data_IF_018616901471
#
_entry.id   IF_018616901471
#
_cell.length_a   1.000
_cell.length_b   1.000
_cell.length_c   1.000
_cell.angle_alpha   90.00
_cell.angle_beta   90.00
_cell.angle_gamma   90.00
#
_symmetry.space_group_name_H-M   'P 1'
#
loop_
_entity.id
_entity.type
_entity.pdbx_description
1 polymer ?
#
# COMPACT_ATOMS: atom_id res chain seq x y z
N UNK A 1 -1.53 -16.70 46.69
CA UNK A 1 -2.46 -15.93 45.86
C UNK A 1 -1.69 -15.03 44.85
N UNK A 2 -0.94 -14.29 45.50
CA UNK A 2 -0.39 -13.01 44.72
C UNK A 2 0.53 -13.76 43.44
N UNK A 3 0.95 -15.28 43.48
CA UNK A 3 1.98 -15.43 42.72
C UNK A 3 0.90 -15.86 41.31
N UNK A 4 -0.34 -16.21 41.42
CA UNK A 4 -1.49 -16.87 40.42
C UNK A 4 -1.96 -15.53 39.84
N UNK A 5 -2.06 -14.40 40.77
CA UNK A 5 -2.70 -12.94 40.18
C UNK A 5 -2.11 -12.40 39.20
N UNK A 6 -0.79 -12.46 39.52
CA UNK A 6 0.65 -11.73 38.67
C UNK A 6 0.75 -12.50 37.61
N UNK A 7 0.63 -13.79 37.41
CA UNK A 7 0.96 -14.52 36.01
C UNK A 7 -0.62 -14.33 35.63
N UNK A 8 -1.60 -14.66 35.69
CA UNK A 8 -2.72 -14.34 34.86
C UNK A 8 -2.81 -13.03 34.43
N UNK A 9 -2.49 -11.82 35.38
CA UNK A 9 -2.52 -10.32 34.73
C UNK A 9 -1.40 -10.28 33.76
N UNK A 10 -0.20 -10.57 33.42
CA UNK A 10 0.99 -11.00 33.14
C UNK A 10 0.25 -11.21 31.65
N UNK A 11 -0.31 -12.85 31.60
CA UNK A 11 -0.72 -13.55 30.28
C UNK A 11 -1.97 -12.64 29.82
N UNK A 12 -2.67 -11.92 30.35
CA UNK A 12 -3.73 -11.08 29.76
C UNK A 12 -3.31 -9.28 29.61
N UNK A 13 -2.50 -9.12 30.12
CA UNK A 13 -1.62 -8.35 29.54
C UNK A 13 -1.13 -8.48 27.92
N UNK A 14 -0.21 -9.71 27.93
CA UNK A 14 0.22 -10.29 26.65
C UNK A 14 -0.81 -10.44 25.71
N UNK A 15 -2.04 -10.90 25.63
CA UNK A 15 -3.17 -11.34 25.06
C UNK A 15 -4.03 -9.59 24.31
N UNK A 16 -3.90 -8.85 25.36
CA UNK A 16 -4.26 -7.70 25.41
C UNK A 16 -3.46 -6.88 23.84
N UNK A 17 -1.98 -7.11 24.13
CA UNK A 17 -1.11 -6.52 23.04
C UNK A 17 -0.91 -7.15 21.90
N UNK A 18 -1.09 -8.51 21.80
CA UNK A 18 -1.09 -9.25 20.74
C UNK A 18 -2.41 -9.30 20.22
N UNK A 19 -3.45 -8.96 20.54
CA UNK A 19 -4.78 -8.43 20.20
C UNK A 19 -4.42 -7.24 19.08
N UNK A 20 -4.12 -5.98 20.39
CA UNK A 20 -3.61 -4.72 19.30
C UNK A 20 -3.08 -4.72 18.34
N UNK A 21 -1.79 -5.40 18.52
CA UNK A 21 -1.05 -5.72 17.16
C UNK A 21 -1.36 -6.11 16.09
N UNK A 22 -2.00 -7.28 16.04
CA UNK A 22 -3.51 -7.72 15.29
C UNK A 22 -4.12 -6.97 14.92
N UNK A 23 -5.06 -6.39 15.09
CA UNK A 23 -6.08 -5.15 14.92
C UNK A 23 -5.41 -4.04 13.89
N UNK A 24 -4.02 -3.47 14.81
CA UNK A 24 -3.02 -2.69 13.94
C UNK A 24 -2.84 -2.94 12.30
N UNK A 25 -2.02 -3.80 12.29
CA UNK A 25 -1.69 -4.89 10.79
C UNK A 25 -2.83 -4.95 9.92
N UNK A 26 -4.10 -5.39 10.54
CA UNK A 26 -5.08 -5.94 9.54
C UNK A 26 -5.87 -4.09 9.29
N UNK A 27 -6.07 -3.32 10.25
CA UNK A 27 -6.16 -1.86 9.87
C UNK A 27 -5.68 -1.35 8.60
N UNK A 28 -3.83 -1.44 8.60
CA UNK A 28 -2.72 -0.95 8.03
C UNK A 28 -3.22 -1.87 6.34
N UNK A 29 -3.16 -2.92 6.89
CA UNK A 29 -4.03 -3.97 5.39
C UNK A 29 -5.13 -3.55 4.74
N UNK A 30 -6.23 -2.83 5.27
CA UNK A 30 -7.50 -2.36 4.79
C UNK A 30 -7.52 -0.66 4.23
N UNK A 31 -6.53 0.22 5.01
CA UNK A 31 -6.09 1.29 4.40
C UNK A 31 -5.54 0.93 3.02
N UNK A 32 -4.59 0.40 3.13
CA UNK A 32 -4.11 0.00 1.72
C UNK A 32 -4.60 -0.58 0.53
N UNK A 33 -5.53 -1.42 1.07
CA UNK A 33 -6.62 -1.81 -0.21
C UNK A 33 -7.31 -0.65 -0.44
N UNK A 34 -7.77 0.53 0.31
CA UNK A 34 -9.07 1.70 0.02
C UNK A 34 -7.76 2.75 -0.68
N UNK A 35 -6.63 2.47 -0.71
CA UNK A 35 -5.87 3.82 -1.07
C UNK A 35 -5.16 3.12 -2.59
N UNK A 36 -5.17 2.08 -2.76
CA UNK A 36 -5.10 1.25 -4.21
C UNK A 36 -6.33 0.97 -5.03
N UNK A 37 -7.16 0.50 -4.47
CA UNK A 37 -8.81 1.34 -5.03
C UNK A 37 -9.39 2.19 -5.39
N UNK A 38 -9.09 3.95 -4.48
CA UNK A 38 -8.66 5.04 -5.13
C UNK A 38 -8.14 5.17 -6.04
N UNK A 39 -6.80 4.83 -6.32
CA UNK A 39 -5.48 4.74 -7.27
C UNK A 39 -6.25 3.96 -8.70
N UNK A 40 -6.63 3.09 -8.43
CA UNK A 40 -7.29 2.38 -9.60
C UNK A 40 -8.61 2.86 -10.57
N UNK A 41 -9.45 3.96 -9.20
CA UNK A 41 -10.52 4.26 -10.33
C UNK A 41 -10.12 6.42 -10.64
N UNK A 42 -9.26 6.27 -10.15
CA UNK A 42 -8.71 7.72 -10.65
C UNK A 42 -7.87 7.20 -12.35
N UNK A 43 -6.92 6.34 -12.25
CA UNK A 43 -6.50 5.52 -13.38
C UNK A 43 -7.74 5.60 -14.26
N UNK A 44 -8.68 4.93 -14.33
CA UNK A 44 -10.03 4.29 -14.90
C UNK A 44 -10.65 5.89 -15.65
N UNK A 45 -10.77 6.62 -14.83
CA UNK A 45 -10.93 7.83 -15.29
C UNK A 45 -10.56 8.80 -15.61
N UNK A 46 -9.29 8.66 -15.70
CA UNK A 46 -8.58 9.44 -16.81
C UNK A 46 -8.16 9.21 -18.09
N UNK A 47 -8.40 7.65 -17.82
CA UNK A 47 -8.73 7.46 -19.78
C UNK A 47 -9.45 7.37 -20.02
N UNK A 48 -11.09 7.79 -19.64
CA UNK A 48 -12.23 7.88 -20.02
C UNK A 48 -12.31 9.62 -20.26
N UNK A 49 -11.72 10.55 -19.92
CA UNK A 49 -11.28 12.01 -20.02
C UNK A 49 -10.39 12.06 -21.46
N UNK A 50 -9.12 10.72 -21.22
CA UNK A 50 -8.19 11.01 -22.37
C UNK A 50 -8.75 10.06 -23.65
N UNK A 51 -9.93 9.38 -23.58
CA UNK A 51 -10.70 9.09 -24.72
C UNK A 51 -11.54 10.18 -25.34
N UNK A 52 -12.48 10.79 -24.64
CA UNK A 52 -13.41 11.93 -25.29
C UNK A 52 -12.36 12.95 -25.98
N UNK A 53 -11.60 13.13 -24.84
CA UNK A 53 -10.54 14.44 -25.56
C UNK A 53 -9.91 14.20 -26.79
N UNK A 54 -9.44 12.73 -27.08
CA UNK A 54 -8.85 12.35 -28.53
C UNK A 54 -9.44 12.27 -29.70
N UNK A 55 -10.55 11.58 -29.68
CA UNK A 55 -11.56 11.41 -31.14
C UNK A 55 -10.84 9.75 -31.04
N UNK A 56 -11.83 8.81 -31.23
CA UNK A 56 -12.48 7.83 -31.75
C UNK A 56 -11.13 7.28 -32.77
N UNK A 57 -9.72 7.38 -32.96
CA UNK A 57 -8.93 7.11 -33.66
C UNK A 57 -7.06 6.72 -33.35
N UNK A 58 -7.48 6.99 -31.98
CA UNK A 58 -5.65 6.38 -31.33
C UNK A 58 -6.15 5.68 -30.06
N UNK A 59 -6.08 4.57 -30.10
CA UNK A 59 -6.21 3.63 -28.53
C UNK A 59 -4.45 4.39 -27.75
N UNK A 60 -4.43 5.38 -26.82
CA UNK A 60 -3.62 5.27 -25.90
C UNK A 60 -3.27 4.08 -25.15
N UNK A 61 -2.85 3.44 -25.66
CA UNK A 61 -1.65 2.24 -25.41
C UNK A 61 -0.96 2.79 -24.29
N UNK A 62 -1.21 1.71 -22.90
CA UNK A 62 -1.03 1.85 -21.56
C UNK A 62 0.53 1.55 -22.45
N UNK A 63 1.98 2.54 -21.53
CA UNK A 63 3.09 2.45 -21.81
C UNK A 63 3.88 2.07 -20.43
N UNK A 64 4.43 1.09 -19.85
CA UNK A 64 5.08 1.19 -19.01
C UNK A 64 5.95 2.70 -18.40
N UNK A 65 5.96 2.97 -19.39
CA UNK A 65 7.31 4.63 -18.78
C UNK A 65 5.80 5.04 -18.00
N UNK A 66 4.50 5.59 -18.87
CA UNK A 66 3.41 6.34 -18.64
C UNK A 66 3.40 6.03 -17.19
N UNK A 67 2.84 4.40 -16.97
CA UNK A 67 2.58 4.59 -15.74
C UNK A 67 3.35 4.39 -14.26
N UNK A 68 4.03 4.09 -14.84
CA UNK A 68 5.67 4.22 -13.60
C UNK A 68 5.73 6.03 -13.28
N UNK A 69 5.68 6.40 -14.42
CA UNK A 69 5.85 8.55 -13.80
C UNK A 69 4.79 8.14 -13.15
N UNK A 70 3.34 8.15 -13.75
CA UNK A 70 2.33 8.92 -12.92
C UNK A 70 2.47 8.29 -11.42
N UNK A 71 2.67 6.65 -11.04
CA UNK A 71 3.13 5.99 -9.77
C UNK A 71 3.60 6.84 -9.12
N UNK A 72 4.98 7.52 -9.40
CA UNK A 72 6.29 8.26 -8.78
C UNK A 72 5.39 9.86 -8.38
N UNK A 73 5.00 10.53 -9.44
CA UNK A 73 4.59 11.58 -9.73
C UNK A 73 3.42 11.50 -8.48
N UNK A 74 2.16 10.15 -8.14
CA UNK A 74 1.45 10.32 -7.17
C UNK A 74 2.06 9.97 -5.87
N UNK A 75 3.04 9.29 -5.75
CA UNK A 75 3.43 9.06 -4.78
C UNK A 75 4.27 10.35 -4.28
N UNK A 76 4.81 11.08 -4.87
CA UNK A 76 5.49 12.24 -4.41
C UNK A 76 4.37 13.21 -4.23
N UNK A 77 3.47 13.53 -4.53
CA UNK A 77 2.25 14.57 -4.35
C UNK A 77 1.49 14.05 -2.56
N UNK A 78 1.69 13.06 -2.39
CA UNK A 78 0.83 12.07 -1.13
C UNK A 78 1.83 12.60 -0.03
N UNK A 79 1.17 13.09 1.38
CA UNK A 79 1.82 13.04 2.15
C UNK A 79 2.57 12.20 3.16
N UNK A 80 3.40 11.85 3.71
CA UNK A 80 4.04 10.43 3.76
C UNK A 80 2.96 10.10 5.11
N UNK A 81 2.36 8.99 5.38
CA UNK A 81 1.62 8.35 6.54
C UNK A 81 2.83 8.50 8.08
N UNK A 82 2.48 9.18 8.96
CA UNK A 82 3.81 8.68 9.94
C UNK A 82 4.29 6.98 10.28
N UNK A 83 2.95 6.18 10.40
CA UNK A 83 3.40 4.82 10.58
C UNK A 83 4.32 4.28 9.49
N UNK A 84 4.79 5.14 8.51
CA UNK A 84 5.78 4.54 7.55
C UNK A 84 6.89 5.31 7.42
N UNK A 85 8.19 4.49 7.42
CA UNK A 85 9.63 4.94 7.56
C UNK A 85 10.31 5.59 5.87
N UNK A 86 9.50 4.64 5.35
CA UNK A 86 9.70 5.17 3.95
C UNK A 86 8.94 4.55 3.01
N UNK A 87 8.72 4.85 1.48
CA UNK A 87 7.60 3.97 0.25
C UNK A 87 8.33 4.71 -0.69
N UNK A 88 8.38 3.47 -1.75
CA UNK A 88 8.60 3.31 -3.38
C UNK A 88 8.02 3.11 -4.41
N UNK A 89 7.94 3.50 -5.62
CA UNK A 89 7.60 2.58 -6.62
C UNK A 89 8.74 1.88 -6.62
N UNK A 90 8.24 0.28 -6.90
CA UNK A 90 9.23 -0.60 -7.42
C UNK A 90 9.08 -1.56 -8.69
N UNK A 91 10.28 -2.53 -8.93
CA UNK A 91 10.19 -3.47 -9.87
C UNK A 91 8.83 -3.89 -10.44
N UNK A 92 8.49 -3.79 -11.51
CA UNK A 92 6.98 -4.42 -12.48
C UNK A 92 5.81 -3.76 -12.14
N UNK A 93 5.64 -2.34 -11.90
CA UNK A 93 4.82 -1.49 -12.17
C UNK A 93 5.02 -0.87 -13.82
N UNK A 94 4.17 -1.04 -14.14
CA UNK A 94 4.03 -0.96 -15.98
C UNK A 94 2.57 -1.72 -15.72
N UNK A 95 2.42 -1.94 -17.46
CA UNK A 95 1.43 -2.32 -17.92
C UNK A 95 1.66 -3.60 -18.90
N UNK A 96 1.82 -4.47 -18.57
CA UNK A 96 1.99 -5.78 -19.11
C UNK A 96 1.19 -6.00 -20.61
N UNK A 97 0.27 -5.77 -20.32
CA UNK A 97 -0.56 -6.13 -21.49
C UNK A 97 -1.57 -4.97 -22.59
N UNK A 98 -0.60 -3.78 -22.02
CA UNK A 98 -1.25 -2.57 -22.76
C UNK A 98 -2.69 -2.31 -22.34
N UNK A 99 -3.33 -2.47 -21.99
CA UNK A 99 -4.92 -2.36 -21.15
C UNK A 99 -4.59 -2.74 -19.35
N UNK A 100 -3.96 -2.74 -19.10
CA UNK A 100 -4.04 -2.83 -17.14
C UNK A 100 -3.02 -2.35 -16.72
N UNK A 101 -3.04 -1.64 -15.85
CA UNK A 101 -1.97 -0.52 -15.46
C UNK A 101 -1.81 -1.45 -13.92
N UNK A 102 -0.84 -1.76 -13.84
CA UNK A 102 -0.35 -2.69 -12.90
C UNK A 102 0.54 -1.62 -12.16
N UNK A 103 1.07 -1.77 -10.90
CA UNK A 103 1.91 -0.62 -10.02
C UNK A 103 1.60 -1.37 -8.52
N UNK A 104 2.93 -1.18 -8.06
CA UNK A 104 3.50 -2.27 -7.33
C UNK A 104 4.40 -1.05 -6.22
N UNK A 105 4.03 -1.08 -5.55
CA UNK A 105 4.38 -0.12 -4.00
C UNK A 105 5.10 -0.85 -3.26
N UNK A 106 6.35 -0.92 -2.68
CA UNK A 106 7.29 -1.29 -1.35
C UNK A 106 7.12 -0.26 -0.30
N UNK A 107 7.16 -0.26 1.04
CA UNK A 107 6.90 0.48 2.00
C UNK A 107 7.14 0.06 3.21
N UNK A 108 8.28 0.69 4.17
CA UNK A 108 9.03 0.24 5.42
C UNK A 108 7.66 0.58 6.58
N UNK A 109 7.19 -0.60 6.85
CA UNK A 109 6.15 0.04 8.67
C UNK A 109 7.04 -0.17 9.28
N UNK A 110 6.58 0.98 10.54
CA UNK A 110 7.40 1.36 12.06
C UNK A 110 6.19 0.18 12.95
N UNK A 111 6.77 -1.06 13.54
CA UNK A 111 6.26 -1.29 14.50
C UNK A 111 5.76 -0.98 15.79
N UNK A 112 5.28 -0.31 16.19
CA UNK A 112 4.76 0.24 17.69
C UNK A 112 5.38 -0.93 18.92
N UNK A 113 5.87 -0.74 20.17
CA UNK A 113 6.04 -1.40 21.28
C UNK A 113 6.65 -2.46 21.12
N UNK A 114 7.08 -2.86 19.78
CA UNK A 114 8.46 -4.04 19.56
C UNK A 114 9.90 -3.05 19.32
N UNK A 115 9.64 -2.15 18.69
CA UNK A 115 10.92 -1.10 18.35
C UNK A 115 12.39 -0.79 19.15
N UNK A 116 11.88 -0.98 21.05
CA UNK A 116 13.14 -0.90 21.41
C UNK A 116 13.91 -2.55 21.88
N UNK A 117 12.87 -3.56 21.81
CA UNK A 117 13.55 -5.12 21.58
C UNK A 117 13.96 -5.41 20.16
N UNK A 118 13.63 -4.93 18.89
CA UNK A 118 13.82 -5.38 17.91
C UNK A 118 14.79 -4.41 16.91
N UNK A 119 15.43 -3.21 17.46
CA UNK A 119 16.11 -2.29 17.48
C UNK A 119 17.71 -3.19 17.39
N UNK A 120 17.68 -3.62 18.38
CA UNK A 120 18.98 -5.12 18.33
C UNK A 120 18.78 -5.63 17.15
N UNK A 121 17.69 -6.10 16.24
CA UNK A 121 17.59 -7.22 15.48
C UNK A 121 17.65 -6.39 13.56
N UNK A 122 17.33 -5.07 13.50
CA UNK A 122 16.75 -4.34 12.58
C UNK A 122 15.47 -4.42 12.27
N UNK A 123 14.43 -4.03 13.11
CA UNK A 123 13.14 -4.27 13.44
C UNK A 123 12.12 -3.83 12.83
N UNK A 124 12.68 -3.12 11.41
CA UNK A 124 11.24 -3.17 10.48
C UNK A 124 10.72 -4.12 9.32
N UNK A 125 9.64 -3.71 8.71
CA UNK A 125 8.96 -4.80 8.12
C UNK A 125 8.69 -4.10 7.01
N UNK A 126 9.45 -4.69 5.73
CA UNK A 126 9.07 -4.31 4.25
C UNK A 126 7.53 -5.04 4.05
N UNK A 127 7.07 -4.07 3.45
CA UNK A 127 5.02 -4.62 2.90
C UNK A 127 5.55 -4.03 1.15
N UNK A 128 5.51 -5.25 0.77
CA UNK A 128 4.91 -4.97 -0.47
C UNK A 128 3.95 -5.32 -1.24
N UNK A 129 2.73 -3.73 -1.61
CA UNK A 129 1.93 -4.15 -2.31
C UNK A 129 1.48 -4.13 -3.93
N UNK A 130 0.67 -4.74 -4.63
CA UNK A 130 0.16 -4.94 -5.59
C UNK A 130 -1.09 -4.56 -6.12
N UNK A 131 -1.37 -3.48 -6.97
CA UNK A 131 -2.54 -2.84 -7.21
C UNK A 131 -2.61 -2.83 -8.79
N UNK A 132 -3.90 -3.21 -9.34
CA UNK A 132 -4.23 -3.77 -10.53
C UNK A 132 -5.26 -3.05 -11.12
N UNK A 133 -5.12 -1.79 -12.15
CA UNK A 133 -6.16 -1.13 -12.59
C UNK A 133 -6.73 -1.66 -13.99
N UNK A 134 -7.99 -2.39 -14.75
CA UNK A 134 -7.85 -2.11 -16.06
C UNK A 134 -8.74 -0.92 -16.58
N UNK A 135 -8.46 -0.47 -18.10
CA UNK A 135 -8.87 0.29 -18.54
C UNK A 135 -9.86 -0.28 -19.69
N UNK A 136 -10.93 0.60 -19.04
CA UNK A 136 -12.59 -0.11 -19.87
C UNK A 136 -12.41 0.98 -20.83
N UNK A 137 -11.96 0.00 -22.10
CA UNK A 137 -12.28 0.94 -23.36
C UNK A 137 -13.43 1.04 -24.08
N UNK A 138 -14.24 1.57 -23.17
CA UNK A 138 -16.11 0.98 -23.90
C UNK A 138 -16.37 2.79 -24.63
#
# INVERSE_FOLDING_TARGET
>A
MTLLVLGFSVVAILLIVGTVAVTSVQLSRMRLLDVADGAALDAADSLDVGAYHQGLGGAVTLSDRTVRRTAVDYLAQRPRPESLLGWEVVGGTGSPDGETAVVRISGEARVPLVGGLLESVGGSVTITVESRARADLG
#
